data_IF_362248168953
#
_entry.id   IF_362248168953
#
_cell.length_a   1.000
_cell.length_b   1.000
_cell.length_c   1.000
_cell.angle_alpha   90.00
_cell.angle_beta   90.00
_cell.angle_gamma   90.00
#
_symmetry.space_group_name_H-M   'P 1'
#
loop_
_entity.id
_entity.type
_entity.pdbx_description
1 polymer ?
#
# COMPACT_ATOMS: atom_id res chain seq x y z
N UNK A 1 5.19 7.28 -8.59
CA UNK A 1 5.81 8.48 -9.63
C UNK A 1 6.76 7.91 -10.27
N UNK A 2 6.62 8.02 -11.30
CA UNK A 2 7.69 7.93 -12.73
C UNK A 2 9.22 8.90 -12.22
N UNK A 3 10.45 8.96 -12.82
CA UNK A 3 11.07 9.67 -12.30
C UNK A 3 10.97 11.07 -12.78
N UNK A 4 9.80 11.40 -13.53
CA UNK A 4 9.34 12.77 -14.26
C UNK A 4 8.07 13.40 -13.01
N UNK A 5 7.81 13.05 -12.54
CA UNK A 5 6.71 13.07 -11.31
C UNK A 5 5.47 12.96 -12.05
N UNK A 6 5.37 12.07 -13.12
CA UNK A 6 4.20 12.09 -13.34
C UNK A 6 3.50 10.67 -12.64
N UNK A 7 1.86 10.51 -12.33
CA UNK A 7 0.93 9.43 -12.05
C UNK A 7 1.49 8.12 -13.07
N UNK A 8 1.53 7.05 -12.39
CA UNK A 8 1.95 5.97 -12.86
C UNK A 8 0.86 4.49 -12.71
N UNK A 9 0.00 3.81 -13.47
CA UNK A 9 -0.75 3.27 -13.10
C UNK A 9 -0.24 1.55 -13.42
N UNK A 10 -0.46 1.24 -13.00
CA UNK A 10 -0.26 -0.84 -12.79
C UNK A 10 -0.87 -1.93 -12.32
N UNK A 11 -0.74 -3.12 -12.80
CA UNK A 11 -1.81 -4.25 -12.50
C UNK A 11 -1.01 -4.91 -11.79
N UNK A 12 0.03 -4.52 -11.53
CA UNK A 12 1.35 -5.55 -10.55
C UNK A 12 0.69 -5.48 -9.32
N UNK A 13 0.05 -6.79 -8.72
CA UNK A 13 -0.53 -6.89 -7.44
C UNK A 13 0.63 -6.83 -6.12
N UNK A 14 2.13 -6.69 -6.47
CA UNK A 14 3.12 -7.02 -5.98
C UNK A 14 3.51 -5.92 -5.35
N UNK A 15 2.88 -5.57 -4.02
CA UNK A 15 3.46 -4.72 -2.92
C UNK A 15 5.01 -4.55 -1.83
N UNK A 16 5.43 -3.86 -1.47
CA UNK A 16 6.56 -4.18 -0.53
C UNK A 16 6.31 -3.10 0.83
N UNK A 17 6.88 -2.85 1.70
CA UNK A 17 6.94 -2.12 2.39
C UNK A 17 8.29 -1.37 2.41
N UNK A 18 9.11 0.04 2.33
CA UNK A 18 9.97 0.73 1.90
C UNK A 18 11.00 0.68 3.53
N UNK A 19 12.06 1.25 3.69
CA UNK A 19 12.87 1.76 4.76
C UNK A 19 11.78 2.51 5.82
N UNK A 20 11.08 3.19 4.83
CA UNK A 20 10.41 4.19 5.66
C UNK A 20 8.59 4.33 5.84
N UNK A 21 8.42 3.26 6.08
CA UNK A 21 7.27 2.33 5.66
C UNK A 21 6.42 2.56 4.62
N UNK A 22 6.54 3.01 3.77
CA UNK A 22 5.90 3.41 3.05
C UNK A 22 5.84 2.30 2.09
N UNK A 23 3.80 2.17 1.54
CA UNK A 23 3.68 1.11 0.70
C UNK A 23 3.93 1.36 -0.62
N UNK A 24 5.05 0.63 -1.62
CA UNK A 24 5.59 0.98 -2.62
C UNK A 24 5.64 -0.20 -3.76
N UNK A 25 5.37 -0.33 -4.87
CA UNK A 25 5.67 -1.48 -5.93
C UNK A 25 6.77 -2.16 -5.74
N UNK A 26 6.65 -3.64 -6.67
CA UNK A 26 7.89 -4.46 -6.24
C UNK A 26 9.33 -3.14 -7.26
N UNK A 27 8.76 -2.48 -8.21
CA UNK A 27 9.93 -2.00 -8.71
C UNK A 27 10.47 -0.78 -7.72
N UNK A 28 9.98 -0.40 -6.55
CA UNK A 28 10.03 0.95 -5.56
C UNK A 28 9.34 2.19 -5.72
N UNK A 29 8.18 1.93 -6.42
CA UNK A 29 7.43 3.00 -6.89
C UNK A 29 6.22 3.27 -5.63
N UNK A 30 6.12 4.44 -4.89
CA UNK A 30 5.21 5.24 -4.06
C UNK A 30 4.00 4.87 -4.71
N UNK A 31 2.90 4.21 -3.90
CA UNK A 31 1.03 4.08 -4.60
C UNK A 31 0.71 5.67 -3.92
N UNK A 32 -0.17 6.37 -4.72
CA UNK A 32 -0.85 7.52 -4.60
C UNK A 32 -1.83 6.56 -4.20
N UNK A 33 -2.74 7.95 -3.14
CA UNK A 33 -2.31 8.20 -2.28
C UNK A 33 -1.32 7.79 -1.53
N UNK A 34 -0.23 8.20 -0.77
CA UNK A 34 0.93 7.50 -0.22
C UNK A 34 -0.14 7.10 1.07
N UNK A 35 0.57 5.70 1.24
CA UNK A 35 0.07 4.65 2.23
C UNK A 35 1.07 4.42 3.13
N UNK A 36 1.37 4.63 4.16
CA UNK A 36 1.88 4.68 5.87
C UNK A 36 1.71 3.35 6.44
N UNK A 37 2.95 2.24 6.68
CA UNK A 37 1.99 1.10 7.06
C UNK A 37 2.89 1.28 8.63
N UNK A 38 2.00 1.46 10.24
CA UNK A 38 2.88 1.26 10.93
C UNK A 38 3.83 0.35 11.72
N UNK A 39 4.67 1.03 11.96
CA UNK A 39 5.58 -0.04 12.58
C UNK A 39 4.83 -1.62 13.44
N UNK A 40 4.04 -1.21 14.30
CA UNK A 40 3.83 -2.13 14.98
C UNK A 40 2.49 -3.06 14.23
N UNK A 41 2.29 -2.89 13.26
CA UNK A 41 1.58 -3.61 12.08
C UNK A 41 1.74 -5.29 12.08
N UNK A 42 1.25 -6.25 12.24
CA UNK A 42 1.18 -7.51 12.24
C UNK A 42 1.20 -8.24 11.30
N UNK A 43 -0.04 -7.88 10.53
CA UNK A 43 -0.48 -7.93 9.06
C UNK A 43 -1.24 -6.87 8.05
N UNK A 44 -0.45 -7.12 6.57
CA UNK A 44 -1.48 -5.93 5.90
C UNK A 44 -2.03 -7.23 4.78
N UNK A 45 -3.33 -6.59 4.64
CA UNK A 45 -4.11 -7.19 3.64
C UNK A 45 -4.43 -5.92 2.41
N UNK A 46 -4.23 -6.50 1.72
CA UNK A 46 -5.42 -5.76 0.72
C UNK A 46 -6.00 -6.36 -0.29
N UNK A 47 -6.90 -5.47 -0.17
CA UNK A 47 -7.96 -5.78 -0.69
C UNK A 47 -8.59 -5.94 -2.07
N UNK A 48 -9.41 -6.59 -3.12
CA UNK A 48 -9.77 -6.41 -4.65
C UNK A 48 -10.22 -5.44 -5.22
N UNK A 49 -10.78 -4.77 -4.33
CA UNK A 49 -11.28 -2.99 -4.25
C UNK A 49 -9.85 -2.52 -3.99
N UNK A 50 -8.77 -2.96 -3.65
CA UNK A 50 -7.15 -1.58 -3.41
C UNK A 50 -7.42 -1.36 -2.21
N UNK A 51 -8.31 -1.87 -1.12
CA UNK A 51 -8.18 -1.41 0.33
C UNK A 51 -7.14 -1.91 0.98
N UNK A 52 -6.49 -1.01 1.90
CA UNK A 52 -5.12 -1.48 2.35
C UNK A 52 -5.52 -1.53 3.62
N UNK A 53 -5.41 -2.97 4.81
CA UNK A 53 -5.83 -2.61 5.63
C UNK A 53 -4.25 -3.65 6.50
N UNK A 54 -4.97 -3.34 8.16
CA UNK A 54 -3.48 -4.21 8.83
C UNK A 54 -3.97 -4.45 10.55
N UNK A 55 -3.48 -5.44 11.15
CA UNK A 55 -4.04 -5.93 11.89
C UNK A 55 -2.89 -5.39 13.02
N UNK A 56 -3.30 -4.56 14.42
CA UNK A 56 -1.78 -4.52 15.09
C UNK A 56 -2.09 -5.35 16.53
N UNK A 57 -1.00 -5.03 17.46
CA UNK A 57 -1.25 -5.92 18.56
C UNK A 57 -2.56 -5.02 19.75
N UNK A 58 -3.23 -6.10 20.05
CA UNK A 58 -4.39 -5.42 21.30
C UNK A 58 -5.28 -5.38 20.44
N UNK A 59 -5.60 -4.91 18.80
CA UNK A 59 -6.90 -4.76 18.30
C UNK A 59 -6.99 -5.90 17.34
N UNK A 60 -8.58 -6.45 17.63
CA UNK A 60 -9.01 -7.66 17.31
C UNK A 60 -9.44 -7.29 15.67
N UNK A 61 -9.79 -6.46 15.20
CA UNK A 61 -10.37 -5.74 13.92
C UNK A 61 -9.21 -5.07 13.45
N UNK A 62 -9.25 -5.49 12.00
CA UNK A 62 -8.48 -4.85 11.24
C UNK A 62 -8.79 -3.10 10.94
N UNK A 63 -7.41 -2.43 10.74
CA UNK A 63 -7.71 -1.06 10.79
C UNK A 63 -7.25 -0.47 9.25
N UNK A 64 -8.42 0.03 8.60
CA UNK A 64 -7.83 0.67 7.08
C UNK A 64 -7.19 2.10 7.18
N UNK A 65 -6.10 1.62 6.06
CA UNK A 65 -5.22 2.80 6.06
C UNK A 65 -5.26 3.76 5.01
N UNK A 66 -6.23 2.78 3.59
CA UNK A 66 -6.91 3.46 2.60
C UNK A 66 -7.03 2.88 1.51
N UNK A 67 -6.78 3.30 0.11
CA UNK A 67 -7.06 2.23 -1.09
C UNK A 67 -5.63 2.43 -1.96
N UNK A 68 -4.71 1.46 -2.67
CA UNK A 68 -4.17 1.29 -3.67
C UNK A 68 -4.93 1.32 -5.07
N UNK A 69 -5.03 2.36 -6.00
CA UNK A 69 -5.64 2.61 -7.03
C UNK A 69 -4.44 2.57 -7.87
N UNK A 70 -4.86 1.33 -8.19
CA UNK A 70 -4.29 0.29 -9.54
C UNK A 70 -5.44 0.07 -10.22
N UNK A 71 -5.79 0.59 -11.43
CA UNK A 71 -7.33 0.16 -11.92
C UNK A 71 -6.63 -0.71 -12.98
N UNK A 72 -7.80 -1.82 -12.99
CA UNK A 72 -7.52 -2.60 -14.06
C UNK A 72 -7.47 -2.01 -15.56
N UNK A 73 -6.85 -2.87 -16.47
CA UNK A 73 -6.86 -1.93 -17.89
C UNK A 73 -8.46 -2.66 -18.67
#
# INVERSE_FOLDING_TARGET
MLPDGSSAYTRDGSFQVDQNGQLVTAGGFQVQPAITIPANALSITIGRDGVVSVTQQGQAARFRLGSSISPPL
#
